data_IF_354871223175
#
_entry.id   IF_354871223175
#
_cell.length_a   1.000
_cell.length_b   1.000
_cell.length_c   1.000
_cell.angle_alpha   90.00
_cell.angle_beta   90.00
_cell.angle_gamma   90.00
#
_symmetry.space_group_name_H-M   'P 1'
#
loop_
_entity.id
_entity.type
_entity.pdbx_description
1 polymer ?
#
# COMPACT_ATOMS: atom_id res chain seq x y z
N UNK A 1 -1.60 -14.47 16.89
CA UNK A 1 -2.26 -13.95 15.10
C UNK A 1 -1.35 -15.82 14.95
N UNK A 2 -1.74 -15.85 13.66
CA UNK A 2 -1.48 -16.94 13.20
C UNK A 2 0.18 -16.51 12.48
N UNK A 3 0.24 -15.31 12.04
CA UNK A 3 1.52 -14.56 11.58
C UNK A 3 2.57 -14.37 13.13
N UNK A 4 3.68 -14.22 12.64
CA UNK A 4 4.87 -13.73 13.60
C UNK A 4 4.81 -12.30 13.48
N UNK A 5 5.60 -11.44 13.93
CA UNK A 5 5.94 -9.79 13.32
C UNK A 5 6.90 -9.97 12.26
N UNK A 6 7.94 -10.91 12.48
CA UNK A 6 8.82 -11.27 10.95
C UNK A 6 7.82 -11.52 9.76
N UNK A 7 7.06 -12.90 10.03
CA UNK A 7 6.40 -12.67 8.83
C UNK A 7 5.13 -11.65 8.35
N UNK A 8 4.78 -11.24 9.42
CA UNK A 8 4.14 -9.67 8.58
C UNK A 8 4.77 -8.76 8.29
N UNK A 9 5.80 -8.73 8.66
CA UNK A 9 6.57 -7.24 7.43
C UNK A 9 7.93 -8.27 6.27
N UNK A 10 8.08 -9.13 6.75
CA UNK A 10 8.01 -9.98 5.15
C UNK A 10 6.95 -10.03 4.39
N UNK A 11 5.63 -10.15 4.79
CA UNK A 11 4.90 -10.12 3.66
C UNK A 11 4.77 -8.58 2.98
N UNK A 12 4.66 -7.37 3.80
CA UNK A 12 4.79 -6.14 3.79
C UNK A 12 5.45 -5.80 2.86
N UNK A 13 6.56 -6.20 3.09
CA UNK A 13 8.05 -6.00 1.95
C UNK A 13 8.27 -6.45 0.66
N UNK A 14 7.03 -8.05 0.84
CA UNK A 14 6.74 -8.75 -0.79
C UNK A 14 5.80 -7.65 -1.19
N UNK A 15 4.45 -6.88 -1.03
CA UNK A 15 3.59 -6.05 -1.36
C UNK A 15 4.89 -4.56 -2.10
N UNK A 16 5.55 -4.39 -1.26
CA UNK A 16 6.43 -2.84 -1.67
C UNK A 16 6.87 -3.31 -2.91
N UNK A 17 7.72 -4.97 -3.08
CA UNK A 17 8.44 -4.89 -4.04
C UNK A 17 7.68 -5.41 -5.43
N UNK A 18 6.90 -5.91 -4.89
CA UNK A 18 5.71 -6.00 -6.07
C UNK A 18 4.93 -4.93 -6.77
N UNK A 19 4.40 -3.99 -5.52
CA UNK A 19 3.94 -2.38 -6.50
C UNK A 19 5.23 -2.31 -7.32
N UNK A 20 6.43 -2.16 -6.74
CA UNK A 20 7.81 -1.21 -7.08
C UNK A 20 8.05 -2.28 -9.09
N UNK A 21 7.59 -3.83 -8.95
CA UNK A 21 7.69 -4.38 -10.50
C UNK A 21 6.61 -3.50 -11.14
N UNK A 22 5.58 -3.13 -10.81
CA UNK A 22 4.25 -2.97 -11.72
C UNK A 22 4.31 -1.48 -12.03
N UNK A 23 4.73 -0.93 -10.90
CA UNK A 23 5.30 1.02 -10.96
C UNK A 23 6.40 0.74 -12.24
N UNK A 24 7.19 -0.08 -12.57
CA UNK A 24 8.18 -0.28 -13.37
C UNK A 24 7.78 -0.65 -14.78
N UNK A 25 6.54 -0.97 -15.03
CA UNK A 25 5.72 -1.08 -16.38
C UNK A 25 4.89 0.16 -16.69
N UNK A 26 4.94 0.67 -15.81
CA UNK A 26 4.18 2.32 -16.01
C UNK A 26 4.40 3.02 -17.41
N UNK A 27 4.00 3.16 -18.47
CA UNK A 27 3.76 3.73 -19.08
C UNK A 27 4.39 5.25 -19.01
N UNK A 28 5.14 6.40 -18.95
CA UNK A 28 5.19 8.13 -18.30
C UNK A 28 4.33 8.85 -19.21
N UNK A 29 3.49 8.26 -20.72
CA UNK A 29 2.34 8.99 -21.04
C UNK A 29 1.11 8.60 -20.64
N UNK A 30 1.25 7.94 -20.08
CA UNK A 30 -0.29 7.52 -19.26
C UNK A 30 -0.47 7.94 -17.99
N UNK A 31 0.27 8.66 -17.42
CA UNK A 31 0.03 9.09 -15.89
C UNK A 31 -1.04 9.00 -15.66
N UNK A 32 -1.74 10.33 -16.35
CA UNK A 32 -3.05 10.68 -16.26
C UNK A 32 -4.32 9.62 -16.44
N UNK A 33 -3.88 8.64 -17.09
CA UNK A 33 -4.95 7.79 -17.60
C UNK A 33 -5.73 7.15 -16.15
N UNK A 34 -6.98 7.39 -16.25
CA UNK A 34 -8.33 6.76 -15.13
C UNK A 34 -9.43 5.84 -16.55
N UNK A 35 -9.15 4.54 -16.00
CA UNK A 35 -10.67 3.87 -16.66
C UNK A 35 -12.01 4.55 -16.35
N UNK A 36 -12.82 5.44 -15.25
CA UNK A 36 -13.46 6.62 -15.45
C UNK A 36 -13.59 7.74 -14.96
N UNK A 37 -14.21 8.75 -14.60
CA UNK A 37 -14.04 10.13 -14.53
C UNK A 37 -13.90 10.17 -12.60
N UNK A 38 -14.36 9.35 -12.16
CA UNK A 38 -14.12 9.10 -10.09
C UNK A 38 -13.25 8.61 -10.01
N UNK A 39 -12.62 7.58 -10.52
CA UNK A 39 -11.37 7.08 -10.30
C UNK A 39 -10.18 7.62 -10.33
N UNK A 40 -9.34 7.00 -9.22
CA UNK A 40 -7.81 7.87 -9.23
C UNK A 40 -7.07 7.54 -10.97
N UNK A 41 -6.17 8.21 -11.17
CA UNK A 41 -5.26 8.47 -12.71
C UNK A 41 -4.16 7.16 -12.11
N UNK A 42 -3.21 6.64 -12.75
CA UNK A 42 -2.08 6.13 -12.58
C UNK A 42 -1.25 6.34 -11.36
N UNK A 43 -1.08 7.78 -11.28
CA UNK A 43 -0.24 8.41 -10.70
C UNK A 43 -0.72 8.65 -9.35
N UNK A 44 -2.37 9.27 -9.48
CA UNK A 44 -2.78 9.41 -7.83
C UNK A 44 -2.92 8.10 -7.61
N UNK A 45 -3.07 6.78 -8.37
CA UNK A 45 -3.09 5.94 -7.28
C UNK A 45 -1.58 5.44 -6.80
N UNK A 46 -0.54 5.42 -7.21
CA UNK A 46 0.70 5.42 -6.81
C UNK A 46 0.69 5.98 -5.21
N UNK A 47 0.84 7.60 -6.09
CA UNK A 47 0.73 8.45 -4.69
C UNK A 47 0.09 7.95 -3.48
N UNK A 48 -1.09 7.82 -4.07
CA UNK A 48 -2.21 7.17 -2.21
C UNK A 48 -1.43 5.83 -1.99
N UNK A 49 -0.79 4.76 -2.90
CA UNK A 49 -0.45 3.48 -2.61
C UNK A 49 1.49 3.62 -1.81
N UNK A 50 1.81 5.42 -2.09
CA UNK A 50 2.99 5.49 -1.06
C UNK A 50 2.93 6.04 0.26
N UNK A 51 1.67 6.48 0.89
CA UNK A 51 1.26 6.83 2.26
C UNK A 51 0.22 5.83 2.75
N UNK A 52 -0.63 5.25 2.10
CA UNK A 52 -1.78 4.35 2.68
C UNK A 52 -1.25 3.85 4.21
N UNK A 53 -0.14 2.22 3.53
CA UNK A 53 -0.14 1.54 4.34
C UNK A 53 0.94 2.46 5.28
N UNK A 54 1.78 3.01 5.52
CA UNK A 54 2.72 3.91 6.91
C UNK A 54 1.69 4.65 7.56
N UNK A 55 0.43 5.20 7.44
CA UNK A 55 -0.49 6.21 8.14
C UNK A 55 -1.43 5.19 8.29
N UNK A 56 -1.90 4.09 7.71
CA UNK A 56 -2.92 3.01 8.30
C UNK A 56 -2.33 2.62 9.61
N UNK A 57 -0.87 1.95 9.59
CA UNK A 57 -0.20 1.37 11.04
C UNK A 57 0.19 2.32 11.83
N UNK A 58 0.18 3.51 11.69
CA UNK A 58 0.11 4.64 12.69
C UNK A 58 -1.31 4.66 13.55
N UNK A 59 -2.13 5.11 12.75
CA UNK A 59 -3.54 4.84 13.23
C UNK A 59 -3.98 3.37 13.95
N UNK A 60 -3.57 2.23 13.32
CA UNK A 60 -3.92 1.22 14.42
C UNK A 60 -2.99 0.80 15.17
N UNK A 61 -1.20 1.47 15.35
CA UNK A 61 -0.83 1.35 16.79
C UNK A 61 -1.32 2.44 17.65
N UNK A 62 -1.93 3.61 17.02
CA UNK A 62 -2.54 4.39 18.49
C UNK A 62 -4.03 3.94 18.61
N UNK A 63 -4.76 3.30 18.11
CA UNK A 63 -5.90 3.12 17.86
C UNK A 63 -7.10 3.67 18.02
N UNK A 64 -7.01 4.89 16.44
CA UNK A 64 -7.47 5.90 16.56
C UNK A 64 -7.03 6.42 15.56
N UNK A 65 -7.96 6.87 14.53
CA UNK A 65 -7.43 7.22 12.83
C UNK A 65 -7.59 8.70 13.15
N UNK A 66 -6.20 9.55 12.68
CA UNK A 66 -5.99 11.10 12.92
C UNK A 66 -5.89 11.35 11.61
N UNK A 67 -8.01 12.15 11.23
CA UNK A 67 -7.81 12.82 9.80
C UNK A 67 -6.85 13.97 9.71
N UNK A 68 -6.54 14.88 10.38
CA UNK A 68 -5.59 15.82 9.85
C UNK A 68 -4.00 15.22 9.57
N UNK A 69 -3.47 14.21 10.44
CA UNK A 69 -2.37 13.99 10.20
C UNK A 69 -1.95 13.04 8.50
N UNK A 70 -3.29 12.38 8.21
CA UNK A 70 -3.92 11.73 6.81
C UNK A 70 -3.89 12.54 6.05
N UNK A 71 -4.54 14.11 6.00
CA UNK A 71 -4.90 15.13 5.00
C UNK A 71 -3.18 15.19 5.20
N UNK A 72 -2.45 15.67 5.99
CA UNK A 72 -1.05 16.21 6.13
C UNK A 72 -0.18 15.25 4.98
N UNK A 73 -0.78 13.91 4.83
CA UNK A 73 0.08 12.73 4.31
C UNK A 73 -0.33 12.94 2.89
N UNK A 74 -1.50 12.94 2.25
CA UNK A 74 -2.04 12.84 1.31
C UNK A 74 -1.95 13.84 0.03
N UNK A 75 -1.47 15.12 1.09
CA UNK A 75 -1.03 16.53 0.75
C UNK A 75 0.13 16.24 0.20
N UNK A 76 0.90 15.89 0.76
CA UNK A 76 2.35 15.09 0.61
C UNK A 76 2.46 14.41 -0.56
N UNK A 77 1.40 13.32 -0.28
CA UNK A 77 1.61 12.36 -1.16
C UNK A 77 1.70 12.95 -2.81
N UNK A 78 0.35 14.14 -2.55
CA UNK A 78 -0.19 14.63 -4.27
C UNK A 78 0.86 15.33 -4.77
N UNK A 79 1.62 15.88 -3.67
CA UNK A 79 2.46 16.76 -4.68
C UNK A 79 4.31 16.07 -5.07
N UNK A 80 3.61 14.99 -4.95
CA UNK A 80 5.24 13.73 -5.78
C UNK A 80 4.92 13.64 -6.80
N UNK A 81 5.90 13.82 -7.80
CA UNK A 81 6.20 13.45 -9.28
C UNK A 81 6.60 11.55 -9.12
N UNK A 82 6.23 11.38 -10.21
CA UNK A 82 6.16 9.87 -10.47
C UNK A 82 7.12 9.14 -9.82
N UNK A 83 8.76 9.51 -10.03
CA UNK A 83 10.00 9.40 -9.28
C UNK A 83 9.86 9.59 -8.15
N UNK A 84 9.51 10.51 -7.76
CA UNK A 84 9.47 10.90 -5.76
C UNK A 84 8.32 10.26 -5.22
N UNK A 85 7.22 9.59 -6.04
CA UNK A 85 6.48 8.44 -5.57
C UNK A 85 6.94 7.14 -5.38
N UNK A 86 7.74 6.76 -6.60
CA UNK A 86 8.26 5.04 -6.60
C UNK A 86 9.21 4.95 -5.74
N UNK A 87 10.17 6.07 -5.34
CA UNK A 87 11.12 6.22 -4.75
C UNK A 87 10.75 5.84 -2.91
N UNK A 88 9.24 7.32 -2.56
CA UNK A 88 8.42 6.92 -1.43
C UNK A 88 7.85 5.14 -1.37
N UNK A 89 7.49 4.68 -2.64
CA UNK A 89 6.97 3.42 -2.12
C UNK A 89 7.97 2.51 -1.43
N UNK A 90 9.57 2.87 -2.44
CA UNK A 90 10.61 1.82 -2.16
C UNK A 90 10.90 1.74 -0.78
N UNK A 91 10.82 3.55 -0.15
CA UNK A 91 11.35 3.48 1.13
C UNK A 91 10.47 2.66 2.49
N UNK A 92 9.47 2.43 1.97
CA UNK A 92 8.00 1.64 2.65
C UNK A 92 8.66 0.13 3.43
N UNK A 93 9.71 -0.41 2.37
CA UNK A 93 10.45 -1.46 3.33
C UNK A 93 10.80 -1.41 4.44
N UNK A 94 11.64 -0.22 4.86
CA UNK A 94 12.56 0.27 5.74
C UNK A 94 11.41 0.76 7.11
N UNK A 95 10.41 1.49 6.01
CA UNK A 95 9.29 1.81 7.21
C UNK A 95 8.38 0.93 7.57
N UNK A 96 8.16 -0.13 7.43
CA UNK A 96 7.17 -1.29 7.85
C UNK A 96 8.11 -1.70 9.03
N UNK A 97 9.55 -2.27 9.01
CA UNK A 97 10.39 -2.59 10.45
C UNK A 97 10.04 -1.45 10.97
N UNK A 98 10.52 -0.57 10.54
CA UNK A 98 10.79 0.46 11.55
C UNK A 98 9.42 1.26 12.92
N UNK A 99 8.02 1.16 11.88
CA UNK A 99 6.84 1.20 12.09
C UNK A 99 6.18 -0.02 13.55
N UNK A 100 6.58 -1.08 13.20
CA UNK A 100 6.41 -2.31 13.62
C UNK A 100 7.48 -2.95 14.60
N UNK A 101 8.50 -2.22 15.15
CA UNK A 101 9.78 -2.78 15.99
C UNK A 101 9.15 -2.82 17.18
N UNK A 102 8.56 -1.86 18.07
CA UNK A 102 8.08 -1.59 19.06
C UNK A 102 6.83 -2.39 19.28
N UNK A 103 6.27 -2.80 18.38
CA UNK A 103 5.03 -3.74 18.59
C UNK A 103 5.09 -5.62 19.35
N UNK A 104 4.58 -5.67 20.57
CA UNK A 104 5.05 -7.30 21.33
C UNK A 104 3.83 -7.66 20.80
N UNK A 105 4.00 -8.86 20.88
CA UNK A 105 2.51 -9.68 20.50
C UNK A 105 1.10 -9.68 21.43
N UNK A 106 1.33 -9.02 22.81
CA UNK A 106 0.43 -8.58 23.19
C UNK A 106 -0.67 -7.17 22.77
N UNK A 107 0.30 -6.33 22.21
CA UNK A 107 -0.44 -4.93 21.02
C UNK A 107 -0.69 -5.46 20.09
N UNK A 108 -0.04 -6.28 19.46
CA UNK A 108 -0.95 -6.98 18.29
C UNK A 108 -2.46 -7.60 18.86
N UNK A 109 -2.82 -8.20 19.63
CA UNK A 109 -3.84 -9.24 20.43
C UNK A 109 -5.12 -7.57 20.96
N UNK A 110 -4.34 -6.78 21.72
CA UNK A 110 -5.29 -5.30 21.59
C UNK A 110 -6.13 -5.31 21.06
N UNK A 111 -7.22 -4.67 21.61
CA UNK A 111 -8.68 -4.51 20.92
C UNK A 111 -8.52 -3.25 20.17
N UNK A 112 -8.83 -2.51 19.43
CA UNK A 112 -9.00 -1.25 18.84
C UNK A 112 -10.79 -1.18 18.25
N UNK A 113 -11.19 0.14 18.24
CA UNK A 113 -12.06 0.51 16.99
C UNK A 113 -11.93 1.63 16.12
N UNK A 114 -11.74 0.87 14.96
CA UNK A 114 -11.07 2.03 13.80
C UNK A 114 -12.91 1.98 12.70
N UNK A 115 -13.06 3.44 12.43
CA UNK A 115 -13.85 3.45 11.20
C UNK A 115 -15.55 2.74 11.54
N UNK A 116 -15.82 3.10 12.61
CA UNK A 116 -17.02 2.07 13.52
C UNK A 116 -16.86 0.58 13.40
N UNK A 117 -15.70 -0.41 13.47
CA UNK A 117 -15.54 -1.29 13.47
C UNK A 117 -14.82 -1.89 14.77
N UNK A 118 -15.07 -3.16 15.38
CA UNK A 118 -13.91 -3.38 16.22
C UNK A 118 -13.16 -4.78 16.67
N UNK A 119 -11.67 -4.65 16.26
CA UNK A 119 -11.34 -5.99 16.11
C UNK A 119 -9.58 -5.69 17.25
N UNK A 120 -8.94 -6.66 16.91
CA UNK A 120 -7.23 -6.38 17.07
C UNK A 120 -6.60 -5.87 16.37
N UNK A 121 -5.48 -5.38 16.87
CA UNK A 121 -4.79 -4.57 15.75
C UNK A 121 -3.77 -5.60 14.66
N UNK A 122 -3.44 -6.50 15.38
CA UNK A 122 -3.42 -7.52 14.32
C UNK A 122 -4.37 -7.93 13.07
N UNK A 123 -5.94 -7.78 13.25
CA UNK A 123 -6.86 -7.67 12.52
C UNK A 123 -6.79 -6.77 11.57
N UNK A 124 -6.50 -5.95 11.83
CA UNK A 124 -6.64 -4.02 11.31
C UNK A 124 -5.53 -4.56 10.16
N UNK A 125 -4.08 -4.91 10.79
CA UNK A 125 -2.99 -5.27 9.61
C UNK A 125 -2.91 -5.93 8.99
N UNK A 126 -3.55 -6.89 9.20
CA UNK A 126 -3.43 -7.85 7.59
C UNK A 126 -5.03 -7.65 7.05
N UNK A 127 -6.34 -6.61 7.38
CA UNK A 127 -7.43 -6.70 6.29
C UNK A 127 -7.13 -5.07 6.10
N UNK A 128 -6.76 -4.12 6.47
CA UNK A 128 -6.67 -2.79 5.85
C UNK A 128 -5.21 -2.63 5.12
N UNK A 129 -3.83 -2.81 5.75
CA UNK A 129 -2.82 -2.64 5.41
C UNK A 129 -2.41 -4.19 4.04
N UNK A 130 -2.35 -5.38 4.20
CA UNK A 130 -1.94 -6.37 3.27
C UNK A 130 -2.90 -6.48 2.48
N UNK A 131 -4.10 -6.85 2.69
CA UNK A 131 -5.44 -7.23 1.82
C UNK A 131 -5.48 -5.85 0.99
N UNK A 132 -5.55 -4.57 1.49
CA UNK A 132 -5.62 -2.89 0.86
C UNK A 132 -4.32 -3.11 -0.18
N UNK A 133 -2.89 -3.45 0.28
CA UNK A 133 -2.22 -3.69 -1.06
C UNK A 133 -2.05 -4.45 -2.05
N UNK A 134 -3.04 -5.65 -1.43
CA UNK A 134 -3.40 -6.60 -2.60
C UNK A 134 -4.58 -6.15 -3.39
N UNK A 135 -5.48 -5.32 -3.34
CA UNK A 135 -6.43 -4.76 -3.44
C UNK A 135 -6.08 -3.52 -4.84
N UNK A 136 -5.22 -2.38 -4.09
CA UNK A 136 -4.55 -1.49 -5.13
C UNK A 136 -4.01 -1.73 -6.24
N UNK A 137 -3.21 -2.66 -6.00
CA UNK A 137 -2.08 -2.93 -6.84
C UNK A 137 -2.64 -3.80 -7.92
N UNK A 138 -3.63 -4.86 -7.66
CA UNK A 138 -4.60 -5.67 -8.76
C UNK A 138 -5.43 -4.43 -9.18
N UNK A 139 -5.47 -3.20 -9.04
CA UNK A 139 -6.55 -2.09 -9.68
C UNK A 139 -5.15 -1.53 -10.81
N UNK A 140 -4.06 -1.26 -10.29
CA UNK A 140 -2.56 -0.56 -11.07
C UNK A 140 -2.40 -1.93 -12.20
N UNK A 141 -2.36 -3.23 -11.88
CA UNK A 141 -2.39 -4.01 -12.94
C UNK A 141 -3.57 -4.11 -14.31
N UNK A 142 -4.61 -4.11 -13.90
CA UNK A 142 -5.44 -3.67 -14.34
C UNK A 142 -5.03 -2.35 -15.48
N UNK A 143 -4.92 -1.47 -15.08
CA UNK A 143 -4.93 0.05 -15.77
C UNK A 143 -3.41 0.27 -16.41
N UNK A 144 -2.66 -0.76 -15.99
CA UNK A 144 -1.29 -1.20 -17.40
C UNK A 144 -1.76 -2.00 -18.16
N UNK A 145 -2.85 -3.18 -18.27
CA UNK A 145 -3.60 -4.09 -19.22
C UNK A 145 -4.07 -2.84 -20.37
N UNK A 146 -5.15 -1.88 -19.55
CA UNK A 146 -5.77 -1.46 -20.49
C UNK A 146 -5.27 -0.29 -21.16
N UNK A 147 -3.56 -0.07 -20.67
CA UNK A 147 -2.79 0.98 -21.27
C UNK A 147 -2.22 0.40 -22.43
N UNK A 148 -2.12 -0.85 -22.63
CA UNK A 148 -1.91 -1.68 -24.16
C UNK A 148 -0.67 -2.77 -23.12
N UNK A 149 -0.43 -2.83 -22.00
CA UNK A 149 0.46 -3.92 -21.30
C UNK A 149 0.08 -4.72 -21.37
N UNK A 150 -0.34 -5.36 -22.81
CA UNK A 150 -0.70 -6.92 -23.20
C UNK A 150 0.04 -8.09 -22.74
N UNK A 151 1.28 -8.17 -22.44
CA UNK A 151 2.58 -8.99 -21.82
C UNK A 151 2.45 -9.04 -20.36
N UNK A 152 1.80 -8.50 -19.88
CA UNK A 152 1.74 -8.64 -18.49
C UNK A 152 0.58 -9.73 -17.79
N UNK A 153 0.97 -10.75 -17.24
CA UNK A 153 0.79 -12.14 -16.89
C UNK A 153 0.00 -11.79 -15.43
N UNK A 154 -0.62 -13.00 -14.70
CA UNK A 154 -0.95 -13.08 -13.35
C UNK A 154 0.11 -13.02 -12.81
N UNK A 155 1.44 -13.38 -13.18
CA UNK A 155 3.01 -13.78 -12.54
C UNK A 155 3.59 -12.55 -12.21
N UNK A 156 3.31 -11.06 -12.80
CA UNK A 156 3.32 -9.97 -12.41
C UNK A 156 2.61 -9.16 -11.49
N UNK A 157 1.71 -9.71 -11.83
CA UNK A 157 0.70 -9.41 -10.18
C UNK A 157 1.10 -10.20 -8.95
N UNK A 158 1.06 -11.20 -9.16
CA UNK A 158 0.94 -11.98 -7.60
C UNK A 158 2.74 -12.24 -7.16
N UNK A 159 3.60 -12.19 -8.55
CA UNK A 159 4.76 -12.64 -7.48
C UNK A 159 5.69 -11.22 -8.07
N UNK A 160 5.28 -10.39 -9.02
CA UNK A 160 6.30 -9.22 -9.23
C UNK A 160 7.17 -9.86 -9.52
N UNK A 161 7.07 -10.67 -11.08
CA UNK A 161 8.50 -11.34 -12.07
C UNK A 161 8.12 -11.22 -13.69
N UNK A 162 8.47 -10.81 -14.57
CA UNK A 162 8.18 -11.21 -15.58
C UNK A 162 8.07 -12.32 -16.33
N UNK A 163 7.74 -12.87 -17.20
CA UNK A 163 7.47 -13.97 -17.90
C UNK A 163 8.42 -14.23 -19.03
#
# INVERSE_FOLDING_TARGET
MVLTKAELIASLENEVRILLHLAGKVDRAQLDYRPTRKQRSILELLQYLSMMGPELIQAIKNGAFDPAAWTVAEEAAAARDFDQTVAAIGAQTEAYATLLADMSDADFRAEIELFGDKGTRGNFLVNLILCGCAAYRTQLFLYLKACGREELSTMNLWAGVDE
#
